data_IF_066229890928
#
_entry.id   IF_066229890928
#
_cell.length_a   1.000
_cell.length_b   1.000
_cell.length_c   1.000
_cell.angle_alpha   90.00
_cell.angle_beta   90.00
_cell.angle_gamma   90.00
#
_symmetry.space_group_name_H-M   'P 1'
#
loop_
_entity.id
_entity.type
_entity.pdbx_description
1 polymer ?
#
# COMPACT_ATOMS: atom_id res chain seq x y z
N UNK A 1 15.91 -25.38 -18.13
CA UNK A 1 14.99 -24.56 -17.47
C UNK A 1 15.02 -23.13 -17.40
N UNK A 2 13.69 -22.39 -17.16
CA UNK A 2 13.62 -21.13 -17.03
C UNK A 2 13.74 -21.43 -15.62
N UNK A 3 14.83 -20.65 -15.48
CA UNK A 3 14.68 -19.81 -13.12
C UNK A 3 13.71 -18.99 -13.20
N UNK A 4 12.91 -19.03 -12.46
CA UNK A 4 11.67 -18.34 -11.97
C UNK A 4 12.99 -16.85 -11.62
N UNK A 5 12.32 -15.54 -12.16
CA UNK A 5 12.98 -14.64 -11.38
C UNK A 5 12.38 -14.63 -9.96
N UNK A 6 12.89 -14.17 -9.04
CA UNK A 6 12.68 -14.12 -7.59
C UNK A 6 11.38 -13.12 -7.78
N UNK A 7 10.78 -13.77 -6.54
CA UNK A 7 9.49 -12.85 -6.94
C UNK A 7 9.61 -11.39 -6.01
N UNK A 8 10.41 -10.96 -5.33
CA UNK A 8 11.08 -10.15 -5.31
C UNK A 8 11.59 -9.03 -6.43
N UNK A 9 12.36 -9.29 -7.55
CA UNK A 9 12.98 -9.05 -8.63
C UNK A 9 12.05 -8.81 -10.04
N UNK A 10 11.10 -9.54 -9.79
CA UNK A 10 9.64 -9.68 -10.56
C UNK A 10 8.72 -7.83 -9.99
N UNK A 11 8.85 -8.22 -8.76
CA UNK A 11 8.10 -7.00 -8.09
C UNK A 11 8.92 -5.69 -8.40
N UNK A 12 9.95 -5.83 -7.98
CA UNK A 12 10.61 -4.55 -8.04
C UNK A 12 10.68 -4.29 -9.81
N UNK A 13 10.96 -4.81 -10.63
CA UNK A 13 10.81 -4.37 -11.95
C UNK A 13 9.06 -3.74 -12.39
N UNK A 14 7.97 -4.72 -11.84
CA UNK A 14 7.03 -4.10 -11.87
C UNK A 14 6.69 -2.48 -11.23
N UNK A 15 7.58 -2.71 -10.03
CA UNK A 15 6.86 -1.37 -9.22
C UNK A 15 7.78 0.68 -10.03
N UNK A 16 8.59 0.30 -10.85
CA UNK A 16 9.56 0.79 -11.75
C UNK A 16 8.47 1.59 -12.26
N UNK A 17 7.24 1.11 -13.15
CA UNK A 17 5.89 2.20 -13.13
C UNK A 17 5.83 2.76 -11.93
N UNK A 18 5.27 3.88 -11.97
CA UNK A 18 4.60 4.94 -11.21
C UNK A 18 3.55 4.78 -10.75
N UNK A 19 3.04 3.95 -11.60
CA UNK A 19 1.20 4.01 -11.72
C UNK A 19 0.93 3.00 -10.88
N UNK A 20 1.67 2.20 -11.12
CA UNK A 20 2.28 0.66 -10.51
C UNK A 20 2.21 0.72 -8.99
N UNK A 21 3.54 1.24 -8.37
CA UNK A 21 3.74 1.62 -7.36
C UNK A 21 2.65 2.92 -6.36
N UNK A 22 2.00 3.19 -7.06
CA UNK A 22 0.97 4.42 -6.32
C UNK A 22 -0.25 3.58 -6.13
N UNK A 23 -0.29 2.16 -6.92
CA UNK A 23 -1.82 1.30 -6.61
C UNK A 23 -1.19 0.41 -5.88
N UNK A 24 0.29 0.06 -5.85
CA UNK A 24 0.85 -0.94 -4.74
C UNK A 24 1.05 -0.19 -3.46
N UNK A 25 1.23 0.97 -2.71
CA UNK A 25 0.80 1.81 -1.52
C UNK A 25 -0.43 2.04 -1.48
N UNK A 26 -1.23 2.62 -1.92
CA UNK A 26 -2.56 2.78 -1.66
C UNK A 26 -2.88 1.67 -1.25
N UNK A 27 -3.12 0.00 -1.95
CA UNK A 27 -3.73 -1.37 -1.26
C UNK A 27 -3.41 -1.40 0.12
N UNK A 28 -1.48 -0.76 0.51
CA UNK A 28 -1.15 -0.72 1.77
C UNK A 28 -1.75 -0.04 2.80
N UNK A 29 -2.02 1.26 2.57
CA UNK A 29 -2.59 2.43 2.98
C UNK A 29 -3.83 2.26 3.26
N UNK A 30 -4.78 1.51 2.77
CA UNK A 30 -5.75 1.60 2.76
C UNK A 30 -6.24 0.78 4.28
N UNK A 31 -5.61 -0.12 4.21
CA UNK A 31 -5.83 -1.27 5.42
C UNK A 31 -6.89 -2.25 5.03
N UNK A 32 -7.19 -3.41 5.49
CA UNK A 32 -7.98 -4.33 5.21
C UNK A 32 -9.44 -4.55 6.86
N UNK A 33 -9.99 -5.58 6.34
CA UNK A 33 -11.05 -5.98 7.76
C UNK A 33 -9.98 -6.57 8.96
N UNK A 34 -8.91 -6.65 8.79
CA UNK A 34 -7.88 -6.99 10.10
C UNK A 34 -7.08 -6.47 10.68
N UNK A 35 -7.06 -5.30 9.94
CA UNK A 35 -6.55 -3.96 10.43
C UNK A 35 -5.36 -3.56 9.57
N UNK A 36 -4.65 -2.29 10.46
CA UNK A 36 -3.21 -1.77 9.52
C UNK A 36 -1.84 -2.84 10.11
N UNK A 37 -1.45 -3.69 9.53
CA UNK A 37 -0.47 -4.14 9.59
C UNK A 37 0.98 -2.85 9.21
N UNK A 38 1.43 -2.36 10.09
CA UNK A 38 2.87 -1.60 10.46
C UNK A 38 3.92 -2.19 9.43
N UNK A 39 4.19 -3.38 10.14
CA UNK A 39 5.16 -3.81 9.01
C UNK A 39 5.09 -4.40 7.58
N UNK A 40 4.26 -4.72 6.92
CA UNK A 40 3.91 -4.80 5.94
C UNK A 40 4.03 -3.48 4.86
N UNK A 41 3.01 -2.60 5.92
CA UNK A 41 2.98 -0.92 5.02
C UNK A 41 4.75 -0.51 4.93
N UNK A 42 5.66 -0.90 6.05
CA UNK A 42 7.34 -0.73 5.78
C UNK A 42 7.97 -1.85 4.98
N UNK A 43 7.43 -2.87 4.74
CA UNK A 43 7.90 -3.19 3.37
C UNK A 43 7.83 -2.79 2.29
N UNK A 44 6.45 -2.62 1.98
CA UNK A 44 5.42 -1.71 0.83
C UNK A 44 6.72 -0.71 0.64
N UNK A 45 6.81 0.34 1.42
CA UNK A 45 7.72 1.84 0.95
C UNK A 45 9.28 0.92 0.73
N UNK A 46 9.75 -0.12 1.31
CA UNK A 46 11.00 -0.47 1.32
C UNK A 46 11.73 -0.55 -0.11
N UNK A 47 10.07 -1.67 -0.81
CA UNK A 47 10.15 -1.72 -1.87
C UNK A 47 10.28 -0.80 -3.46
N UNK A 48 8.98 0.49 -3.01
CA UNK A 48 9.27 1.36 -3.88
C UNK A 48 9.93 2.10 -3.80
N UNK A 49 11.04 2.42 -2.34
CA UNK A 49 12.22 3.20 -2.49
C UNK A 49 13.22 2.60 -3.31
N UNK A 50 13.20 1.14 -3.22
CA UNK A 50 14.26 0.29 -4.13
C UNK A 50 13.73 0.72 -5.52
N UNK A 51 12.18 0.18 -5.78
CA UNK A 51 12.23 0.80 -7.45
C UNK A 51 12.20 2.11 -8.02
N UNK A 52 11.85 3.35 -7.53
CA UNK A 52 11.65 4.32 -7.93
C UNK A 52 13.03 5.33 -7.67
N UNK A 53 13.92 5.07 -6.62
CA UNK A 53 14.70 5.35 -5.57
C UNK A 53 15.82 6.27 -6.84
N UNK A 54 16.51 4.37 -7.86
CA UNK A 54 17.57 4.33 -8.49
C UNK A 54 16.93 5.90 -9.66
N UNK A 55 15.58 5.77 -10.49
CA UNK A 55 15.26 6.79 -11.53
C UNK A 55 15.13 8.21 -10.97
N UNK A 56 14.86 8.17 -9.65
CA UNK A 56 14.72 10.02 -9.62
C UNK A 56 16.15 10.62 -8.25
N UNK A 57 16.51 9.72 -7.91
CA UNK A 57 17.44 10.19 -6.64
C UNK A 57 19.23 9.51 -6.86
N UNK A 58 20.20 10.25 -6.30
CA UNK A 58 21.37 9.67 -5.87
C UNK A 58 21.25 8.47 -5.10
N UNK A 59 22.32 7.33 -5.32
CA UNK A 59 22.61 6.59 -4.20
C UNK A 59 22.72 7.49 -2.37
N UNK A 60 23.39 8.23 -2.52
CA UNK A 60 23.41 9.40 -1.48
C UNK A 60 22.17 9.67 -0.70
N UNK A 61 21.36 10.25 -2.02
CA UNK A 61 19.78 10.93 -1.53
C UNK A 61 18.93 9.59 -1.37
N UNK A 62 18.80 8.08 -1.85
CA UNK A 62 18.54 7.15 -1.66
C UNK A 62 18.82 6.38 -0.10
N UNK A 63 20.44 6.57 0.54
CA UNK A 63 20.08 6.25 1.89
C UNK A 63 19.66 7.29 2.68
N UNK A 64 19.19 8.78 2.59
CA UNK A 64 18.76 9.69 3.33
C UNK A 64 17.09 9.38 3.43
N UNK A 65 16.76 9.12 2.33
CA UNK A 65 15.23 8.41 1.93
C UNK A 65 15.28 7.35 2.78
N UNK A 66 15.47 6.46 3.06
CA UNK A 66 15.63 4.81 3.92
C UNK A 66 16.17 5.46 5.03
N UNK A 67 16.69 6.28 5.57
CA UNK A 67 16.89 6.45 7.57
C UNK A 67 15.21 7.93 7.27
N UNK A 68 15.19 8.54 6.76
CA UNK A 68 13.64 9.42 6.93
C UNK A 68 12.60 8.62 7.08
N UNK A 69 12.84 7.44 6.06
CA UNK A 69 11.40 6.69 6.14
C UNK A 69 11.60 5.42 7.65
N UNK A 70 12.80 5.43 8.36
CA UNK A 70 12.61 4.80 9.66
C UNK A 70 12.11 5.90 10.35
N UNK A 71 12.36 7.16 10.12
CA UNK A 71 11.82 8.12 11.53
C UNK A 71 10.49 8.32 11.73
N UNK A 72 9.79 8.44 10.03
CA UNK A 72 8.45 8.60 9.78
C UNK A 72 7.81 7.43 10.64
N UNK A 73 8.21 6.27 10.11
CA UNK A 73 7.54 5.14 11.01
C UNK A 73 7.70 5.09 12.03
N UNK A 74 8.22 5.82 13.03
CA UNK A 74 8.32 5.56 14.71
C UNK A 74 7.30 6.98 15.03
N UNK A 75 7.04 7.99 14.09
CA UNK A 75 6.39 9.28 14.99
C UNK A 75 4.81 8.80 14.80
N UNK A 76 4.18 9.58 15.64
CA UNK A 76 3.04 9.81 15.72
C UNK A 76 2.31 10.43 14.29
N UNK A 77 1.03 9.59 13.82
CA UNK A 77 0.34 10.16 12.59
C UNK A 77 0.47 11.37 12.37
N UNK A 78 0.03 12.60 12.82
CA UNK A 78 -0.03 13.85 12.55
C UNK A 78 1.44 13.93 12.16
N UNK A 79 2.18 14.65 13.07
CA UNK A 79 3.90 14.56 12.73
C UNK A 79 4.21 13.71 11.21
N UNK A 80 3.73 12.32 11.30
CA UNK A 80 4.17 11.50 10.42
C UNK A 80 4.25 11.93 8.78
N UNK A 81 2.74 12.66 8.36
CA UNK A 81 2.23 12.90 7.43
C UNK A 81 2.38 13.67 6.82
N UNK A 82 3.08 15.00 7.13
CA UNK A 82 4.02 16.45 6.51
C UNK A 82 5.36 15.14 5.43
N UNK A 83 6.11 14.46 6.50
CA UNK A 83 7.46 13.80 6.25
C UNK A 83 7.41 13.07 5.48
N UNK A 84 6.05 12.14 5.23
CA UNK A 84 5.72 11.15 4.25
C UNK A 84 5.38 12.05 2.96
N UNK A 85 4.26 12.86 3.22
CA UNK A 85 4.36 13.72 1.80
C UNK A 85 5.42 13.83 1.02
N UNK A 86 6.33 14.49 1.36
CA UNK A 86 8.01 15.36 1.42
C UNK A 86 8.76 14.06 0.55
N UNK A 87 8.58 12.92 1.37
CA UNK A 87 8.68 11.22 0.96
C UNK A 87 8.80 11.21 -0.41
N UNK A 88 7.03 10.67 -0.74
CA UNK A 88 6.44 10.36 -1.41
C UNK A 88 7.22 11.63 -2.62
N UNK A 89 7.09 12.54 -2.83
CA UNK A 89 7.38 13.69 -3.65
C UNK A 89 8.87 13.89 -4.30
N UNK A 90 9.47 13.05 -3.66
CA UNK A 90 11.17 13.00 -4.09
C UNK A 90 11.43 11.49 -5.02
N UNK A 91 9.82 10.46 -5.05
CA UNK A 91 9.89 9.34 -5.47
C UNK A 91 8.89 9.83 -6.44
N UNK A 92 8.41 11.09 -6.98
CA UNK A 92 7.38 11.41 -7.81
C UNK A 92 6.09 11.12 -7.66
N UNK A 93 5.44 10.47 -6.50
CA UNK A 93 4.25 10.13 -6.05
C UNK A 93 3.47 11.69 -5.17
N UNK A 94 2.40 11.31 -4.83
CA UNK A 94 1.75 11.73 -3.57
C UNK A 94 0.68 11.60 -3.10
N UNK A 95 -0.25 11.78 -2.27
CA UNK A 95 -1.09 11.33 -1.01
C UNK A 95 -2.51 12.05 -2.06
N UNK A 96 -3.79 11.31 -1.89
CA UNK A 96 -4.63 11.85 -2.50
C UNK A 96 -5.76 11.61 -1.76
N UNK A 97 -6.91 12.31 -1.79
CA UNK A 97 -8.03 11.82 -0.83
C UNK A 97 -9.41 11.03 -1.76
N UNK A 98 -9.85 9.99 -1.53
CA UNK A 98 -11.05 9.58 -1.78
C UNK A 98 -11.93 9.60 -1.03
N UNK A 99 -13.20 9.37 -2.13
CA UNK A 99 -14.46 9.15 -1.43
C UNK A 99 -14.42 7.59 -0.82
N UNK A 100 -14.37 7.11 0.22
CA UNK A 100 -14.60 5.67 0.68
C UNK A 100 -16.00 5.21 0.29
N UNK A 101 -15.90 3.84 -0.67
CA UNK A 101 -17.32 3.34 -0.76
C UNK A 101 -18.09 3.34 0.57
N UNK A 102 -19.18 3.36 0.18
CA UNK A 102 -20.58 3.13 1.60
C UNK A 102 -20.16 1.75 1.70
N UNK A 103 -19.75 1.10 2.24
CA UNK A 103 -20.02 0.09 2.90
C UNK A 103 -21.30 -0.82 2.80
N UNK A 104 -21.71 -2.10 1.87
CA UNK A 104 -23.22 -2.06 2.23
C UNK A 104 -23.59 -2.46 3.47
N UNK A 105 -24.94 -1.76 4.10
CA UNK A 105 -25.88 -2.60 5.31
C UNK A 105 -25.82 -3.67 5.53
N UNK A 106 -25.03 -4.71 6.13
CA UNK A 106 -24.86 -5.90 6.31
C UNK A 106 -26.36 -6.19 6.61
N UNK A 107 -27.51 -6.07 5.86
CA UNK A 107 -29.41 -6.56 7.05
C UNK A 107 -28.83 -7.75 7.60
N UNK A 108 -28.51 -8.71 8.94
CA UNK A 108 -28.30 -9.69 9.41
C UNK A 108 -29.81 -10.69 9.12
N UNK A 109 -31.16 -9.38 8.57
CA UNK A 109 -32.29 -9.77 8.42
C UNK A 109 -32.45 -10.54 7.20
N UNK A 110 -32.35 -12.22 6.50
CA UNK A 110 -33.16 -12.94 5.77
C UNK A 110 -32.18 -14.06 5.57
N UNK A 111 -31.45 -14.47 6.28
CA UNK A 111 -31.25 -15.94 6.22
C UNK A 111 -31.54 -16.54 7.06
N UNK A 112 -33.05 -16.69 7.20
CA UNK A 112 -33.84 -17.72 7.86
C UNK A 112 -35.14 -18.54 7.00
N UNK A 113 -34.65 -19.10 6.39
CA UNK A 113 -35.48 -20.33 5.95
C UNK A 113 -36.62 -20.39 4.72
N UNK A 114 -35.66 -20.41 3.88
CA UNK A 114 -36.59 -21.07 2.60
C UNK A 114 -37.58 -21.98 3.00
N UNK A 115 -38.51 -21.80 3.08
CA UNK A 115 -39.99 -22.43 3.20
C UNK A 115 -40.65 -23.32 1.65
N UNK A 116 -40.34 -24.16 1.52
CA UNK A 116 -40.83 -24.91 0.01
C UNK A 116 -42.01 -25.28 0.39
N UNK A 117 -43.15 -24.70 -0.38
CA UNK A 117 -44.32 -25.55 0.10
C UNK A 117 -44.47 -26.17 -0.68
N UNK A 118 -44.53 -27.87 -0.12
CA UNK A 118 -44.69 -28.84 -1.28
C UNK A 118 -46.37 -28.78 -0.97
N UNK A 119 -47.41 -28.45 -2.14
CA UNK A 119 -48.34 -28.86 -2.00
C UNK A 119 -48.71 -30.46 -2.31
N UNK A 120 -49.30 -31.23 -1.85
CA UNK A 120 -50.08 -32.73 -2.06
C UNK A 120 -51.05 -32.66 -2.27
#
# INVERSE_FOLDING_TARGET
MPVSDSYHDSLIESLKDSHYAAVYLETHLEGDEYGFESELLRLAFNHVLEALGPQNLTPEQIKIQAQQLEEIMQKPAPEAINQLTSWLQALGLKLTIKIAPKMPEINHENDAVSSIKITV
#
